data_IF_360869930146
#
_entry.id   IF_360869930146
#
_cell.length_a   1.000
_cell.length_b   1.000
_cell.length_c   1.000
_cell.angle_alpha   90.00
_cell.angle_beta   90.00
_cell.angle_gamma   90.00
#
_symmetry.space_group_name_H-M   'P 1'
#
loop_
_entity.id
_entity.type
_entity.pdbx_description
1 polymer ?
#
# COMPACT_ATOMS: atom_id res chain seq x y z
N UNK A 1 4.01 -8.91 12.46
CA UNK A 1 3.65 -7.53 11.93
C UNK A 1 3.74 -8.46 10.66
N UNK A 2 5.12 -8.57 9.55
CA UNK A 2 5.57 -8.81 8.45
C UNK A 2 4.98 -10.05 8.21
N UNK A 3 4.78 -10.91 9.01
CA UNK A 3 3.95 -12.58 8.55
C UNK A 3 2.42 -12.34 8.26
N UNK A 4 1.80 -11.70 8.88
CA UNK A 4 0.48 -11.22 8.76
C UNK A 4 -0.05 -10.84 7.59
N UNK A 5 0.82 -9.28 6.93
CA UNK A 5 0.87 -9.39 5.73
C UNK A 5 1.04 -10.15 4.45
N UNK A 6 1.94 -11.55 4.56
CA UNK A 6 2.49 -12.07 3.66
C UNK A 6 1.42 -13.51 3.66
N UNK A 7 0.77 -13.65 4.72
CA UNK A 7 -0.40 -14.40 5.07
C UNK A 7 -1.74 -13.55 4.39
N UNK A 8 -1.95 -12.48 4.06
CA UNK A 8 -2.82 -12.17 3.41
C UNK A 8 -2.46 -11.49 2.09
N UNK A 9 -1.77 -11.48 1.69
CA UNK A 9 -0.90 -11.46 0.43
C UNK A 9 -1.04 -12.79 -0.50
N UNK A 10 -0.56 -14.21 0.17
CA UNK A 10 -1.11 -15.09 -0.46
C UNK A 10 -2.71 -15.41 -0.28
N UNK A 11 -3.61 -15.39 0.40
CA UNK A 11 -4.72 -15.38 0.34
C UNK A 11 -4.80 -14.92 -0.85
N UNK A 12 -5.11 -13.46 -1.39
CA UNK A 12 -5.74 -12.64 -2.10
C UNK A 12 -4.70 -13.41 -3.25
N UNK A 13 -3.64 -13.63 -3.42
CA UNK A 13 -3.10 -14.37 -4.57
C UNK A 13 -3.64 -15.48 -4.83
N UNK A 14 -4.03 -16.88 -4.48
CA UNK A 14 -5.39 -17.79 -4.35
C UNK A 14 -6.18 -17.44 -4.68
N UNK A 15 -6.97 -16.43 -4.43
CA UNK A 15 -8.50 -15.92 -4.65
C UNK A 15 -8.46 -15.48 -5.83
N UNK A 16 -7.61 -14.23 -6.27
CA UNK A 16 -7.42 -13.36 -7.26
C UNK A 16 -6.52 -14.18 -8.68
N UNK A 17 -5.19 -14.63 -8.52
CA UNK A 17 -4.70 -14.96 -9.34
C UNK A 17 -3.48 -14.19 -9.11
N UNK A 18 -3.51 -12.98 -9.21
CA UNK A 18 -2.48 -12.41 -9.93
C UNK A 18 -2.59 -10.78 -9.10
N UNK A 19 -1.49 -10.57 -8.21
CA UNK A 19 -1.60 -8.67 -7.97
C UNK A 19 -0.38 -8.33 -7.80
N UNK A 20 -0.41 -6.73 -7.81
CA UNK A 20 1.07 -5.96 -7.76
C UNK A 20 0.95 -5.78 -6.32
N UNK A 21 2.56 -5.69 -6.12
CA UNK A 21 2.75 -5.39 -4.64
C UNK A 21 3.93 -4.25 -4.69
N UNK A 22 3.35 -3.12 -4.04
CA UNK A 22 4.42 -1.82 -3.57
C UNK A 22 4.31 -2.02 -2.45
N UNK A 23 5.75 -2.26 -1.89
CA UNK A 23 6.21 -2.36 -0.35
C UNK A 23 7.74 -0.89 0.25
N UNK A 24 8.05 -0.57 1.37
CA UNK A 24 8.92 0.12 1.36
C UNK A 24 8.77 0.80 2.62
N UNK A 25 10.11 1.38 3.24
CA UNK A 25 9.89 2.52 4.34
C UNK A 25 9.26 3.55 4.39
N UNK A 26 8.88 4.15 5.69
CA UNK A 26 8.86 5.18 5.66
C UNK A 26 9.19 5.52 7.12
N UNK A 27 9.78 6.88 6.84
CA UNK A 27 10.29 8.04 8.27
C UNK A 27 9.89 9.11 8.16
N UNK A 28 8.74 8.66 9.26
CA UNK A 28 7.64 10.11 10.02
C UNK A 28 8.00 9.88 11.56
N UNK A 29 9.08 10.24 11.84
CA UNK A 29 9.36 10.14 13.45
C UNK A 29 8.80 11.06 14.26
N UNK A 30 8.37 12.38 14.15
CA UNK A 30 7.67 13.32 14.53
C UNK A 30 5.98 13.31 14.22
N UNK A 31 5.88 12.31 14.02
CA UNK A 31 4.08 11.21 13.44
C UNK A 31 3.33 12.83 12.60
N UNK A 32 4.10 13.63 11.98
CA UNK A 32 3.03 14.86 11.23
C UNK A 32 2.34 14.17 9.94
N UNK A 33 2.85 12.68 10.10
CA UNK A 33 1.81 12.44 8.71
C UNK A 33 2.64 12.92 7.30
N UNK A 34 4.08 13.03 7.73
CA UNK A 34 4.76 13.74 6.22
C UNK A 34 5.84 12.74 6.45
N UNK A 35 6.48 12.51 5.34
CA UNK A 35 7.99 12.45 5.43
C UNK A 35 9.31 13.33 5.57
N UNK A 36 9.93 12.96 6.42
CA UNK A 36 10.93 13.58 7.73
C UNK A 36 11.93 13.96 6.08
N UNK A 37 12.33 15.02 6.72
CA UNK A 37 13.58 15.67 5.84
C UNK A 37 15.28 15.57 5.96
N UNK A 38 14.96 15.19 7.18
CA UNK A 38 16.27 14.33 8.41
C UNK A 38 16.85 13.11 7.41
N UNK A 39 17.86 12.87 6.45
CA UNK A 39 18.40 11.67 6.03
C UNK A 39 18.71 11.24 7.44
N UNK A 40 18.42 9.54 7.74
CA UNK A 40 18.76 8.84 8.58
C UNK A 40 20.09 9.14 9.02
N UNK A 41 20.24 9.18 10.48
CA UNK A 41 21.30 9.49 10.66
C UNK A 41 22.52 8.84 10.67
N UNK A 42 23.43 8.88 9.35
CA UNK A 42 24.17 7.93 9.18
C UNK A 42 25.11 7.72 10.10
N UNK A 43 25.13 6.57 10.81
CA UNK A 43 25.83 5.91 11.92
C UNK A 43 25.09 4.70 12.79
N UNK A 44 24.20 4.34 12.42
CA UNK A 44 23.48 3.26 12.82
C UNK A 44 22.42 2.68 11.96
N UNK A 45 22.74 1.51 11.61
CA UNK A 45 21.69 0.55 10.61
C UNK A 45 20.08 1.56 10.46
N UNK A 46 19.75 1.92 9.14
CA UNK A 46 18.47 2.89 8.98
C UNK A 46 17.27 2.03 9.86
N UNK A 47 16.64 3.56 10.92
CA UNK A 47 15.75 2.54 11.22
C UNK A 47 14.86 3.56 10.68
N UNK A 48 13.37 2.70 10.16
CA UNK A 48 12.33 3.53 9.65
C UNK A 48 10.97 3.21 10.53
N UNK A 49 10.38 4.52 10.37
CA UNK A 49 9.29 4.53 11.57
C UNK A 49 8.16 3.49 11.21
N UNK A 50 8.15 2.89 10.30
CA UNK A 50 6.64 2.23 9.33
C UNK A 50 7.23 2.06 8.27
N UNK A 51 6.31 0.80 8.05
CA UNK A 51 6.34 0.06 6.36
C UNK A 51 4.86 0.62 5.64
N UNK A 52 4.54 0.77 4.75
CA UNK A 52 3.72 0.80 3.49
C UNK A 52 4.04 -0.13 2.64
N UNK A 53 2.23 -0.68 2.71
CA UNK A 53 2.34 -2.02 1.98
C UNK A 53 0.95 -1.54 1.08
N UNK A 54 1.31 -0.73 -0.71
CA UNK A 54 0.15 -0.94 -1.48
C UNK A 54 0.14 -2.70 -2.21
N UNK A 55 -1.23 -3.33 -2.44
CA UNK A 55 -1.80 -4.01 -3.06
C UNK A 55 -2.81 -3.56 -3.80
N UNK A 56 -2.93 -4.00 -5.55
CA UNK A 56 -3.71 -3.97 -6.82
C UNK A 56 -3.53 -4.91 -7.60
N UNK A 57 -4.98 -5.06 -7.74
CA UNK A 57 -5.54 -5.85 -8.84
C UNK A 57 -6.53 -5.12 -9.55
N UNK A 58 -7.24 -5.90 -10.61
CA UNK A 58 -8.12 -6.19 -11.35
C UNK A 58 -9.42 -6.87 -11.01
N UNK A 59 -10.52 -6.15 -11.22
CA UNK A 59 -11.59 -7.08 -10.76
C UNK A 59 -11.94 -7.92 -11.51
N UNK A 60 -11.55 -8.27 -12.53
CA UNK A 60 -11.73 -9.14 -13.63
C UNK A 60 -10.28 -10.12 -13.54
N UNK A 61 -10.69 -11.52 -12.93
CA UNK A 61 -10.03 -12.48 -12.70
C UNK A 61 -9.49 -13.22 -14.13
N UNK A 62 -8.07 -13.37 -14.59
CA UNK A 62 -7.21 -13.69 -15.47
C UNK A 62 -7.33 -13.12 -16.73
N UNK A 63 -8.52 -12.11 -16.98
CA UNK A 63 -8.59 -11.36 -17.93
C UNK A 63 -8.56 -9.86 -17.90
N UNK A 64 -8.21 -9.29 -16.53
CA UNK A 64 -8.20 -7.94 -16.43
C UNK A 64 -6.67 -7.04 -16.71
N UNK A 65 -5.79 -7.64 -17.40
CA UNK A 65 -4.64 -6.65 -16.90
C UNK A 65 -4.13 -6.25 -18.60
N UNK A 66 -3.79 -5.49 -18.86
CA UNK A 66 -2.60 -5.16 -19.80
C UNK A 66 -1.65 -5.72 -20.56
N UNK A 67 -0.96 -6.07 -21.21
CA UNK A 67 0.23 -6.60 -21.65
C UNK A 67 1.33 -6.95 -20.67
N UNK A 68 1.89 -5.19 -20.27
CA UNK A 68 2.88 -5.34 -19.53
C UNK A 68 2.77 -6.24 -18.11
N UNK A 69 1.33 -6.20 -17.77
CA UNK A 69 0.62 -6.85 -16.69
C UNK A 69 0.71 -5.28 -15.08
N UNK A 70 1.14 -4.45 -15.58
CA UNK A 70 1.31 -3.34 -14.62
C UNK A 70 -0.06 -2.69 -14.50
N UNK A 71 -1.21 -2.44 -14.90
CA UNK A 71 -2.40 -2.27 -14.86
C UNK A 71 -3.27 -2.71 -15.42
N UNK A 72 -5.11 -2.78 -14.82
CA UNK A 72 -5.74 -3.12 -15.76
C UNK A 72 -5.98 -2.80 -17.53
N UNK A 73 -6.88 -3.28 -17.77
CA UNK A 73 -6.89 -3.10 -19.19
C UNK A 73 -8.25 -1.92 -19.22
N UNK A 74 -9.05 -2.06 -18.54
CA UNK A 74 -9.67 -0.98 -17.83
C UNK A 74 -9.46 -0.27 -16.46
N UNK A 75 -9.05 0.90 -16.54
CA UNK A 75 -8.31 1.45 -15.56
C UNK A 75 -9.59 1.52 -14.15
N UNK A 76 -10.70 1.60 -14.63
CA UNK A 76 -12.00 1.35 -13.63
C UNK A 76 -11.98 0.01 -12.81
N UNK A 77 -11.40 -1.01 -13.59
CA UNK A 77 -11.64 -2.09 -12.77
C UNK A 77 -10.72 -2.27 -11.80
N UNK A 78 -9.17 -1.75 -11.46
CA UNK A 78 -8.74 -1.23 -10.81
C UNK A 78 -9.43 -1.39 -9.39
N UNK A 79 -8.57 -2.37 -7.93
CA UNK A 79 -8.99 -2.13 -6.80
C UNK A 79 -7.25 -2.49 -5.96
N UNK A 80 -7.82 -1.96 -5.18
CA UNK A 80 -6.41 -1.31 -4.26
C UNK A 80 -6.87 -1.14 -2.82
N UNK A 81 -5.93 -1.30 -2.18
CA UNK A 81 -5.63 -1.75 -0.35
C UNK A 81 -4.66 -1.15 -0.01
N UNK A 82 -4.41 -0.05 0.68
CA UNK A 82 -3.11 0.06 1.22
C UNK A 82 -3.25 0.08 2.80
N UNK A 83 -2.03 -0.17 3.47
CA UNK A 83 -1.66 0.06 4.91
C UNK A 83 -0.12 0.52 5.18
N UNK A 84 -0.38 1.17 6.38
CA UNK A 84 0.78 1.80 6.96
C UNK A 84 1.00 1.23 8.32
N UNK A 85 2.04 0.30 8.40
CA UNK A 85 2.24 -0.85 10.01
C UNK A 85 3.75 -0.37 10.10
N UNK A 86 3.12 0.06 11.38
CA UNK A 86 4.55 0.83 12.31
C UNK A 86 5.60 -0.26 12.87
N UNK A 87 6.71 0.07 12.55
CA UNK A 87 7.75 -0.65 13.10
C UNK A 87 8.43 -1.21 14.42
N UNK A 88 7.33 -1.63 15.33
CA UNK A 88 7.79 -1.63 16.20
C UNK A 88 8.09 -3.05 16.89
N UNK A 89 9.15 -3.41 18.19
CA UNK A 89 9.78 -4.57 18.12
C UNK A 89 8.94 -5.96 18.60
N UNK A 90 7.44 -4.75 19.70
CA UNK A 90 6.40 -5.64 20.23
C UNK A 90 5.32 -5.27 20.12
N UNK A 91 3.89 -5.68 19.62
CA UNK A 91 2.74 -5.87 18.92
C UNK A 91 2.07 -5.66 20.06
N UNK A 92 1.49 -4.98 21.12
CA UNK A 92 0.84 -4.97 22.57
C UNK A 92 -0.61 -4.50 21.87
N UNK A 93 -0.94 -4.63 20.88
CA UNK A 93 -2.25 -3.93 20.69
C UNK A 93 -3.47 -4.85 21.06
N UNK A 94 -3.54 -6.08 21.47
CA UNK A 94 -4.55 -7.29 21.54
C UNK A 94 -5.83 -7.15 20.52
N UNK A 95 -4.81 -6.60 19.22
CA UNK A 95 -5.92 -6.96 18.44
C UNK A 95 -5.69 -8.23 17.83
N UNK A 96 -6.52 -8.60 17.01
CA UNK A 96 -6.67 -10.16 15.94
C UNK A 96 -5.74 -9.62 14.97
N UNK A 97 -5.38 -10.40 13.88
CA UNK A 97 -4.26 -10.56 12.71
C UNK A 97 -5.41 -9.18 11.37
N UNK A 98 -6.55 -9.59 11.72
CA UNK A 98 -7.36 -9.20 10.72
C UNK A 98 -7.44 -7.58 11.10
N UNK A 99 -8.35 -7.28 12.42
CA UNK A 99 -8.48 -6.27 13.37
C UNK A 99 -7.19 -5.08 13.07
N UNK A 100 -6.33 -5.76 13.10
CA UNK A 100 -4.80 -5.02 13.60
C UNK A 100 -4.99 -4.36 11.55
N UNK A 101 -4.81 -5.22 10.18
CA UNK A 101 -4.40 -4.71 9.37
C UNK A 101 -5.53 -3.70 8.85
N UNK A 102 -6.82 -3.88 9.36
CA UNK A 102 -8.00 -3.19 9.16
C UNK A 102 -7.60 -1.63 10.02
N UNK A 103 -7.42 -1.64 11.15
CA UNK A 103 -7.35 -0.39 11.48
C UNK A 103 -5.47 0.40 11.45
N UNK A 104 -4.76 -0.26 10.32
CA UNK A 104 -3.72 0.44 9.75
C UNK A 104 -4.05 0.66 8.53
N UNK A 105 -5.30 0.76 7.51
CA UNK A 105 -5.24 0.75 6.33
C UNK A 105 -5.18 2.13 6.31
N UNK A 106 -4.44 2.73 4.94
CA UNK A 106 -4.26 4.26 4.96
C UNK A 106 -4.20 3.90 3.57
N UNK A 107 -4.92 5.47 2.93
CA UNK A 107 -5.10 5.96 1.97
C UNK A 107 -3.40 5.73 1.29
N UNK A 108 -3.73 5.69 -0.17
CA UNK A 108 -2.74 5.99 -1.42
C UNK A 108 -2.18 6.87 -1.24
N UNK A 109 -2.69 8.21 -0.96
CA UNK A 109 -2.40 9.51 -0.45
C UNK A 109 -2.06 10.43 0.50
N UNK A 110 -2.00 8.88 1.70
CA UNK A 110 -1.29 9.12 3.25
C UNK A 110 0.01 8.20 2.76
N UNK A 111 -0.03 7.55 1.95
CA UNK A 111 0.87 6.93 1.64
C UNK A 111 2.53 7.76 0.56
N UNK A 112 1.78 8.82 0.00
CA UNK A 112 2.66 9.46 -1.06
C UNK A 112 2.79 10.65 -0.10
N UNK A 113 1.98 11.29 0.80
CA UNK A 113 2.20 12.08 1.94
C UNK A 113 3.61 11.62 3.07
N UNK A 114 3.75 10.58 3.23
CA UNK A 114 4.70 9.74 4.32
C UNK A 114 6.24 9.21 3.29
N UNK A 115 5.94 9.37 2.40
CA UNK A 115 7.02 8.85 1.48
C UNK A 115 7.79 9.69 1.05
N UNK A 116 7.09 11.00 0.07
CA UNK A 116 7.04 11.52 -1.04
C UNK A 116 6.92 10.46 -2.70
N UNK A 117 6.29 9.39 -2.54
CA UNK A 117 6.15 8.61 -3.80
C UNK A 117 4.89 9.51 -4.32
N UNK A 118 4.54 9.08 -5.83
CA UNK A 118 3.62 9.61 -6.56
C UNK A 118 2.86 8.58 -7.43
N UNK A 119 1.81 7.53 -6.82
CA UNK A 119 0.98 6.10 -7.79
C UNK A 119 0.58 7.20 -8.53
N UNK A 120 -0.01 6.46 -9.33
CA UNK A 120 -0.86 6.53 -10.82
C UNK A 120 -0.80 7.61 -11.51
N UNK A 121 0.51 7.97 -11.65
CA UNK A 121 1.22 8.94 -12.28
C UNK A 121 0.87 8.80 -14.31
N UNK A 122 0.98 8.28 -14.61
CA UNK A 122 0.59 7.70 -16.03
C UNK A 122 -0.62 7.63 -16.18
N UNK A 123 -1.11 8.61 -17.49
CA UNK A 123 -2.12 9.09 -17.84
C UNK A 123 -3.12 8.69 -18.49
N UNK A 124 -1.95 7.49 -19.31
CA UNK A 124 -2.66 6.53 -20.47
C UNK A 124 -2.75 5.22 -19.70
N UNK A 125 -2.73 5.19 -18.65
CA UNK A 125 -2.81 3.65 -17.61
C UNK A 125 -4.20 4.59 -16.50
N UNK A 126 -4.00 4.95 -15.78
CA UNK A 126 -4.62 5.66 -15.52
C UNK A 126 -5.47 6.92 -15.44
N UNK A 127 -6.09 7.42 -15.88
CA UNK A 127 -7.26 8.48 -16.64
C UNK A 127 -7.62 9.33 -15.17
N UNK A 128 -7.05 10.81 -15.05
CA UNK A 128 -6.85 11.99 -14.11
C UNK A 128 -8.22 10.96 -13.28
N UNK A 129 -9.41 11.34 -13.23
CA UNK A 129 -10.65 10.97 -12.04
C UNK A 129 -10.39 9.66 -11.60
N UNK A 130 -9.86 8.71 -12.51
CA UNK A 130 -9.63 7.31 -11.84
C UNK A 130 -8.09 7.26 -10.79
N UNK A 131 -7.32 8.03 -11.20
CA UNK A 131 -6.32 8.49 -10.49
C UNK A 131 -6.75 8.84 -9.10
N UNK A 132 -7.35 10.23 -9.22
CA UNK A 132 -7.79 11.09 -7.96
C UNK A 132 -8.87 9.99 -7.21
N UNK A 133 -9.91 9.37 -7.75
CA UNK A 133 -10.00 8.23 -7.07
C UNK A 133 -9.26 6.70 -6.03
N UNK A 134 -8.35 6.26 -6.91
CA UNK A 134 -7.73 5.55 -6.34
C UNK A 134 -7.36 6.10 -5.46
N UNK A 135 -6.47 7.63 -5.63
CA UNK A 135 -5.73 8.41 -4.33
C UNK A 135 -6.36 8.18 -3.23
N UNK A 136 -7.74 8.72 -2.99
CA UNK A 136 -8.44 9.57 -2.18
C UNK A 136 -9.32 7.97 -1.08
N UNK A 137 -9.65 7.54 -2.12
CA UNK A 137 -10.53 6.35 -1.37
C UNK A 137 -9.59 5.24 -0.10
N UNK A 138 -10.62 4.74 1.02
CA UNK A 138 -9.99 3.52 1.56
C UNK A 138 -10.48 2.27 0.74
N UNK A 139 -9.53 1.25 0.89
CA UNK A 139 -9.66 -0.19 0.46
C UNK A 139 -10.39 -0.61 0.86
N UNK A 140 -11.71 -0.43 1.25
CA UNK A 140 -12.43 -1.32 2.40
C UNK A 140 -12.94 -2.85 2.07
N UNK A 141 -13.60 -2.83 0.34
CA UNK A 141 -13.76 -3.93 -0.35
C UNK A 141 -12.59 -4.57 -1.22
N UNK A 142 -11.46 -4.88 -0.62
CA UNK A 142 -10.26 -5.41 -1.21
C UNK A 142 -10.50 -6.60 -2.41
#
# INVERSE_FOLDING_TARGET
>A
MWSIIRKKIEGYLKEYGRLLVFAGPVYDFDYDGRRDKVAADKGSGSKFSDVFVVLLRCSKKGAGWIEDGTACVNAEDTRIVSYVLPHVKEDNNCLKEDEYLHDNVATIRDVERLTGLRFFSNPKKWPEKIALRLRTTFGTNF
#
